data_IF_413086530958
#
_entry.id   IF_413086530958
#
_cell.length_a   1.000
_cell.length_b   1.000
_cell.length_c   1.000
_cell.angle_alpha   90.00
_cell.angle_beta   90.00
_cell.angle_gamma   90.00
#
_symmetry.space_group_name_H-M   'P 1'
#
loop_
_entity.id
_entity.type
_entity.pdbx_description
1 polymer ?
#
# COMPACT_ATOMS: atom_id res chain seq x y z
N UNK A 1 5.03 40.74 16.73
CA UNK A 1 4.63 39.10 16.20
C UNK A 1 3.32 39.15 16.21
N UNK A 2 2.79 38.95 15.32
CA UNK A 2 1.16 38.49 15.19
C UNK A 2 0.90 37.38 16.35
N UNK A 3 0.12 37.15 17.03
CA UNK A 3 -0.74 36.44 17.76
C UNK A 3 -1.65 35.83 16.69
N UNK A 4 -0.84 34.16 16.14
CA UNK A 4 -2.78 33.82 15.31
C UNK A 4 -3.01 33.36 16.12
N UNK A 5 -4.76 33.36 16.18
CA UNK A 5 -5.41 32.18 16.66
C UNK A 5 -5.29 31.32 16.36
N UNK A 6 -5.83 29.99 17.12
CA UNK A 6 -5.47 28.19 17.51
C UNK A 6 -6.72 28.19 16.41
N UNK A 7 -8.05 29.16 15.98
CA UNK A 7 -8.89 28.85 15.23
C UNK A 7 -8.92 28.46 14.03
N UNK A 8 -7.90 30.11 13.61
CA UNK A 8 -7.82 30.37 12.13
C UNK A 8 -6.56 29.52 11.76
N UNK A 9 -5.65 28.93 12.46
CA UNK A 9 -4.23 27.82 11.89
C UNK A 9 -5.37 26.36 11.98
N UNK A 10 -6.40 26.20 12.57
CA UNK A 10 -6.96 24.84 12.80
C UNK A 10 -7.95 25.18 10.86
N UNK A 11 -8.86 26.39 10.80
CA UNK A 11 -9.58 26.61 9.91
C UNK A 11 -8.48 26.50 8.38
N UNK A 12 -7.15 26.87 8.27
CA UNK A 12 -6.46 26.78 7.61
C UNK A 12 -6.01 25.54 7.22
N UNK A 13 -5.22 24.66 8.11
CA UNK A 13 -4.96 23.31 8.00
C UNK A 13 -6.31 22.76 7.32
N UNK A 14 -7.37 22.67 8.03
CA UNK A 14 -8.30 22.26 7.19
C UNK A 14 -8.96 23.04 5.90
N UNK A 15 -9.01 23.52 5.22
CA UNK A 15 -8.86 23.84 4.16
C UNK A 15 -8.02 24.11 3.18
N UNK A 16 -6.71 23.10 3.49
CA UNK A 16 -5.55 22.80 2.57
C UNK A 16 -5.26 20.94 2.66
N UNK A 17 -5.75 20.30 4.19
CA UNK A 17 -5.89 19.02 4.03
C UNK A 17 -5.81 18.49 2.92
N UNK A 18 -7.17 18.74 2.47
CA UNK A 18 -7.95 17.85 1.26
C UNK A 18 -7.35 17.49 0.01
N UNK A 19 -6.05 19.21 -0.47
CA UNK A 19 -5.27 19.15 -1.29
C UNK A 19 -3.72 18.92 -1.14
N UNK A 20 -3.53 18.54 0.26
CA UNK A 20 -1.80 17.91 0.34
C UNK A 20 -2.41 16.66 0.39
N UNK A 21 -3.28 15.96 0.95
CA UNK A 21 -3.67 14.03 0.77
C UNK A 21 -3.49 14.01 -0.49
N UNK A 22 -3.87 14.36 -1.42
CA UNK A 22 -4.36 14.58 -3.16
C UNK A 22 -3.12 14.65 -3.63
N UNK A 23 -2.08 15.45 -3.07
CA UNK A 23 -0.67 15.71 -3.41
C UNK A 23 0.12 14.28 -3.23
N UNK A 24 0.08 14.11 -2.24
CA UNK A 24 1.08 13.01 -1.11
C UNK A 24 0.73 11.56 -1.91
N UNK A 25 -1.07 11.75 -2.07
CA UNK A 25 -0.97 10.18 -2.98
C UNK A 25 -0.58 9.99 -4.36
N UNK A 26 -0.88 11.54 -5.02
CA UNK A 26 -0.42 11.81 -6.16
C UNK A 26 1.83 11.06 -6.15
N UNK A 27 1.83 11.75 -5.40
CA UNK A 27 3.46 11.86 -5.68
C UNK A 27 3.92 10.24 -5.10
N UNK A 28 3.16 9.44 -4.00
CA UNK A 28 3.11 8.19 -4.09
C UNK A 28 3.29 7.07 -5.28
N UNK A 29 2.75 7.46 -5.88
CA UNK A 29 1.70 6.56 -7.72
C UNK A 29 2.90 6.83 -8.56
N UNK A 30 4.11 7.12 -8.73
CA UNK A 30 4.87 7.05 -9.60
C UNK A 30 5.99 5.89 -9.17
N UNK A 31 5.42 4.89 -9.50
CA UNK A 31 6.19 3.39 -8.74
C UNK A 31 6.47 3.67 -10.63
N UNK A 32 7.84 3.68 -10.95
CA UNK A 32 8.89 2.88 -11.75
C UNK A 32 8.30 2.08 -12.50
N UNK A 33 7.63 2.03 -12.88
CA UNK A 33 7.25 0.64 -14.24
C UNK A 33 8.91 -0.05 -14.64
N UNK A 34 9.18 -0.97 -14.19
CA UNK A 34 10.28 -1.42 -14.75
C UNK A 34 10.17 -2.01 -15.92
N UNK A 35 11.25 -0.97 -16.90
CA UNK A 35 10.85 -1.36 -18.82
C UNK A 35 11.57 -2.42 -19.17
N UNK A 36 12.35 -3.06 -18.16
CA UNK A 36 13.27 -4.39 -18.77
C UNK A 36 12.34 -5.40 -17.82
N UNK A 37 12.62 -6.76 -18.33
CA UNK A 37 12.25 -8.02 -17.68
C UNK A 37 13.15 -8.45 -16.84
N UNK A 38 12.51 -9.11 -15.73
CA UNK A 38 14.03 -9.59 -14.45
C UNK A 38 14.94 -10.55 -14.80
N UNK A 39 15.72 -10.86 -14.07
CA UNK A 39 16.97 -12.25 -14.92
C UNK A 39 15.81 -13.24 -14.61
N UNK A 40 15.98 -14.51 -15.31
CA UNK A 40 15.09 -15.39 -15.05
C UNK A 40 15.30 -16.63 -13.50
N UNK A 41 16.64 -16.02 -13.17
CA UNK A 41 17.11 -16.59 -11.97
C UNK A 41 16.28 -15.59 -10.70
N UNK A 42 16.32 -14.16 -10.85
CA UNK A 42 16.18 -13.27 -10.08
C UNK A 42 14.35 -13.82 -9.68
N UNK A 43 13.22 -14.27 -11.03
CA UNK A 43 11.98 -14.56 -11.38
C UNK A 43 11.73 -15.61 -10.17
N UNK A 44 12.92 -16.73 -10.81
CA UNK A 44 12.58 -17.98 -9.80
C UNK A 44 12.40 -18.11 -8.46
N UNK A 45 13.65 -17.11 -8.12
CA UNK A 45 13.54 -16.93 -6.44
C UNK A 45 12.21 -16.24 -6.15
N UNK A 46 11.66 -15.21 -6.59
CA UNK A 46 10.90 -14.16 -5.96
C UNK A 46 9.82 -15.32 -6.51
N UNK A 47 9.29 -16.07 -7.31
CA UNK A 47 8.06 -17.07 -7.51
C UNK A 47 8.16 -17.71 -6.01
N UNK A 48 9.49 -18.70 -5.90
CA UNK A 48 9.78 -19.79 -4.86
C UNK A 48 9.34 -18.58 -3.33
N UNK A 49 10.07 -17.54 -3.20
CA UNK A 49 9.75 -16.39 -1.93
C UNK A 49 8.49 -16.29 -2.31
N UNK A 50 7.57 -15.71 -3.13
CA UNK A 50 5.76 -15.68 -3.16
C UNK A 50 5.22 -17.10 -2.70
N UNK A 51 5.45 -18.14 -2.87
CA UNK A 51 4.97 -19.51 -2.70
C UNK A 51 5.24 -19.41 -1.42
N UNK A 52 6.06 -19.44 -0.78
CA UNK A 52 6.40 -19.54 0.75
C UNK A 52 5.61 -18.86 1.60
N UNK A 53 5.87 -17.46 1.20
CA UNK A 53 4.95 -16.72 1.74
C UNK A 53 3.32 -16.58 2.17
N UNK A 54 3.03 -17.00 0.90
CA UNK A 54 1.67 -17.62 0.65
C UNK A 54 1.01 -18.95 1.29
N UNK A 55 2.08 -19.53 1.53
CA UNK A 55 1.52 -20.67 2.69
C UNK A 55 2.16 -20.89 3.50
N UNK A 56 2.80 -19.80 3.94
CA UNK A 56 2.94 -19.54 5.75
C UNK A 56 1.76 -18.77 5.95
N UNK A 57 1.13 -17.68 5.11
CA UNK A 57 -0.19 -17.16 5.43
C UNK A 57 -1.34 -17.86 5.70
N UNK A 58 -1.44 -18.95 4.76
CA UNK A 58 -2.32 -19.62 5.10
C UNK A 58 -1.99 -20.70 6.07
N UNK A 59 -1.13 -21.31 6.57
CA UNK A 59 -0.69 -21.96 7.75
C UNK A 59 -1.00 -21.10 9.04
N UNK A 60 -0.91 -19.98 8.89
CA UNK A 60 -1.53 -19.02 10.09
C UNK A 60 -2.65 -18.57 9.80
N UNK A 61 -3.70 -19.32 9.26
CA UNK A 61 -4.78 -19.00 9.32
C UNK A 61 -5.56 -17.16 8.77
N UNK A 62 -4.56 -16.59 8.20
CA UNK A 62 -5.01 -15.29 7.50
C UNK A 62 -5.53 -15.56 6.08
N UNK A 63 -5.32 -16.69 5.15
CA UNK A 63 -6.05 -16.60 4.26
C UNK A 63 -7.50 -17.63 4.31
N UNK A 64 -8.63 -17.37 4.07
CA UNK A 64 -9.83 -18.10 3.99
C UNK A 64 -10.23 -18.71 2.20
N UNK A 65 -10.37 -19.85 2.08
CA UNK A 65 -11.15 -19.60 0.58
C UNK A 65 -12.63 -19.82 0.85
N UNK A 66 -13.21 -19.22 0.59
CA UNK A 66 -14.52 -19.12 0.44
C UNK A 66 -15.39 -19.62 -0.67
N UNK A 67 -14.94 -20.32 -1.61
CA UNK A 67 -15.35 -20.77 -2.63
C UNK A 67 -13.83 -21.11 -3.80
N UNK A 68 -13.46 -22.14 -4.71
CA UNK A 68 -12.57 -22.45 -5.44
C UNK A 68 -12.36 -21.39 -6.30
N UNK A 69 -12.95 -19.70 -6.48
CA UNK A 69 -12.95 -18.49 -7.52
C UNK A 69 -12.61 -17.62 -6.24
N UNK A 70 -12.90 -17.60 -4.76
CA UNK A 70 -13.11 -16.51 -4.08
C UNK A 70 -12.14 -16.86 -2.67
N UNK A 71 -11.22 -15.97 -2.49
CA UNK A 71 -9.97 -15.94 -1.55
C UNK A 71 -10.32 -15.09 -0.63
N UNK A 72 -10.77 -14.73 0.53
CA UNK A 72 -10.56 -13.37 1.68
C UNK A 72 -9.37 -13.91 2.14
N UNK A 73 -9.14 -12.24 1.90
CA UNK A 73 -7.76 -11.60 2.99
C UNK A 73 -8.09 -11.30 3.85
N UNK A 74 -8.01 -11.50 4.77
CA UNK A 74 -8.23 -10.52 6.30
C UNK A 74 -6.87 -9.77 6.56
N UNK A 75 -6.39 -8.78 5.96
CA UNK A 75 -5.28 -8.28 6.83
C UNK A 75 -5.78 -7.22 8.23
N UNK A 76 -5.65 -8.05 9.27
CA UNK A 76 -5.37 -7.68 11.11
C UNK A 76 -4.18 -6.57 10.97
#
# INVERSE_FOLDING_TARGET
>A
MRKMNMSELNDWIFSRKGSVEREILAAGRKQRVRLRPRDKEEMRILDELCIKRWKKAEQEGKIRYLNERVWYYEFD
#
